data_IF_108797421834
#
_entry.id   IF_108797421834
#
_cell.length_a   1.000
_cell.length_b   1.000
_cell.length_c   1.000
_cell.angle_alpha   90.00
_cell.angle_beta   90.00
_cell.angle_gamma   90.00
#
_symmetry.space_group_name_H-M   'P 1'
#
loop_
_entity.id
_entity.type
_entity.pdbx_description
1 polymer ?
#
# COMPACT_ATOMS: atom_id res chain seq x y z
N UNK A 1 0.90 8.15 -13.20
CA UNK A 1 -0.68 8.05 -12.57
C UNK A 1 -1.82 9.05 -12.21
N UNK A 2 -1.08 9.54 -13.42
CA UNK A 2 -1.93 11.15 -14.04
C UNK A 2 -3.54 11.07 -13.85
N UNK A 3 -3.98 9.92 -14.30
CA UNK A 3 -5.72 9.53 -13.70
C UNK A 3 -6.13 9.08 -13.16
N UNK A 4 -5.93 9.73 -11.67
CA UNK A 4 -6.00 9.24 -10.59
C UNK A 4 -6.76 11.10 -10.45
N UNK A 5 -6.40 12.39 -10.90
CA UNK A 5 -6.69 13.65 -10.65
C UNK A 5 -8.71 13.33 -11.12
N UNK A 6 -9.14 12.45 -12.07
CA UNK A 6 -10.15 12.48 -12.73
C UNK A 6 -10.78 11.00 -12.21
N UNK A 7 -10.15 10.08 -11.14
CA UNK A 7 -10.49 8.90 -10.70
C UNK A 7 -11.54 9.24 -9.52
N UNK A 8 -12.55 8.38 -9.07
CA UNK A 8 -13.40 8.46 -8.09
C UNK A 8 -13.38 8.01 -7.36
N UNK A 9 -12.63 6.35 -7.67
CA UNK A 9 -12.07 4.98 -6.76
C UNK A 9 -10.53 5.07 -7.37
N UNK A 10 -9.86 4.88 -6.19
CA UNK A 10 -8.72 3.57 -6.17
C UNK A 10 -8.71 2.55 -6.06
N UNK A 11 -8.22 1.37 -6.56
CA UNK A 11 -7.73 0.13 -6.10
C UNK A 11 -6.51 -0.16 -6.42
N UNK A 12 -6.09 -0.03 -5.01
CA UNK A 12 -4.86 -0.78 -4.90
C UNK A 12 -4.17 -1.80 -4.78
N UNK A 13 -3.28 -2.55 -5.58
CA UNK A 13 -2.64 -3.67 -5.40
C UNK A 13 -0.95 -3.60 -5.98
N UNK A 14 -0.42 -3.33 -4.76
CA UNK A 14 1.23 -3.41 -4.96
C UNK A 14 1.55 -3.74 -3.87
N UNK A 15 2.91 -3.92 -4.00
CA UNK A 15 3.91 -4.66 -3.10
C UNK A 15 5.58 -3.51 -3.31
N UNK A 16 6.05 -3.24 -1.91
CA UNK A 16 7.60 -2.79 -1.78
C UNK A 16 7.74 -2.18 -3.01
N UNK A 17 6.76 -0.72 -3.65
CA UNK A 17 6.74 -0.56 -4.43
C UNK A 17 7.76 0.93 -3.72
N UNK A 18 8.97 1.67 -4.92
CA UNK A 18 9.88 3.02 -5.00
C UNK A 18 9.08 3.80 -6.55
N UNK A 19 8.11 4.32 -6.40
CA UNK A 19 7.84 5.07 -7.07
C UNK A 19 8.49 6.62 -6.82
N UNK A 20 8.61 7.00 -8.19
CA UNK A 20 8.72 8.49 -8.40
C UNK A 20 8.52 9.66 -7.69
N UNK A 21 8.79 10.22 -7.24
CA UNK A 21 7.98 11.45 -6.55
C UNK A 21 6.98 11.67 -6.90
N UNK A 22 6.98 12.97 -8.35
CA UNK A 22 6.20 12.95 -8.94
C UNK A 22 4.77 11.88 -9.28
N UNK A 23 4.87 11.04 -9.11
CA UNK A 23 4.11 9.71 -9.43
C UNK A 23 3.34 9.32 -8.11
N UNK A 24 3.92 9.29 -6.81
CA UNK A 24 3.87 9.13 -5.69
C UNK A 24 2.98 10.47 -5.09
N UNK A 25 3.15 11.91 -5.77
CA UNK A 25 2.15 13.13 -5.54
C UNK A 25 0.66 12.46 -6.22
N UNK A 26 0.17 11.96 -7.33
CA UNK A 26 -0.57 11.46 -7.53
C UNK A 26 -1.81 10.82 -6.87
N UNK A 27 -1.23 9.72 -5.88
CA UNK A 27 -1.62 9.15 -4.68
C UNK A 27 -2.15 9.99 -3.42
N UNK A 28 -0.76 10.66 -2.82
CA UNK A 28 -1.40 11.71 -2.33
C UNK A 28 -2.32 12.72 -2.34
N UNK A 29 -2.24 13.10 -3.09
CA UNK A 29 -3.33 13.92 -4.26
C UNK A 29 -4.40 13.58 -4.13
N UNK A 30 -4.58 12.32 -4.22
CA UNK A 30 -6.39 11.76 -4.51
C UNK A 30 -6.65 11.43 -3.02
N UNK A 31 -5.60 11.14 -2.01
CA UNK A 31 -5.66 10.60 -0.58
C UNK A 31 -6.06 11.93 0.12
N UNK A 32 -5.22 13.48 -0.10
CA UNK A 32 -5.70 14.58 0.25
C UNK A 32 -7.28 15.11 -0.06
N UNK A 33 -7.90 14.61 -1.47
CA UNK A 33 -8.97 14.99 -2.18
C UNK A 33 -9.84 14.21 -1.51
N UNK A 34 -9.49 13.38 -0.07
CA UNK A 34 -10.60 12.56 0.39
C UNK A 34 -11.15 11.61 -0.12
N UNK A 35 -10.70 11.24 -1.45
CA UNK A 35 -11.39 9.96 -2.11
C UNK A 35 -11.17 8.56 -1.92
N UNK A 36 -12.07 7.89 -1.88
CA UNK A 36 -12.40 6.34 -1.24
C UNK A 36 -11.40 5.40 -2.11
N UNK A 37 -10.21 5.02 -1.43
CA UNK A 37 -9.58 4.20 -1.56
C UNK A 37 -9.88 2.15 -1.22
N UNK A 38 -9.50 1.26 -1.86
CA UNK A 38 -9.40 0.02 -1.53
C UNK A 38 -8.12 -0.92 -1.59
N UNK A 39 -7.53 -1.34 -0.62
CA UNK A 39 -6.23 -1.28 -0.78
C UNK A 39 -6.55 -3.11 -0.64
N UNK A 40 -5.67 -3.88 -1.75
CA UNK A 40 -5.87 -5.18 -1.78
C UNK A 40 -4.66 -6.28 -1.18
N UNK A 41 -4.83 -7.28 -0.08
CA UNK A 41 -3.43 -8.12 -0.09
C UNK A 41 -2.45 -6.98 0.27
N UNK A 42 -1.20 -7.39 -0.75
CA UNK A 42 -0.05 -6.97 0.15
C UNK A 42 0.30 -5.11 0.06
N UNK A 43 -1.34 -4.59 -0.06
CA UNK A 43 -1.20 -2.94 -0.28
C UNK A 43 -1.16 -2.17 1.48
N UNK A 44 -0.93 -3.17 2.26
CA UNK A 44 -0.61 -2.95 3.34
C UNK A 44 0.89 -3.01 3.99
N UNK A 45 2.01 -3.61 2.99
CA UNK A 45 3.32 -3.39 2.58
C UNK A 45 3.58 -2.52 1.15
N UNK A 46 3.00 -1.64 0.83
CA UNK A 46 2.69 -0.78 -0.45
C UNK A 46 4.22 -0.14 -0.69
N UNK A 47 4.91 0.31 -0.06
CA UNK A 47 5.48 1.06 -0.39
C UNK A 47 7.18 0.44 0.09
N UNK A 48 8.55 0.92 -0.42
CA UNK A 48 9.65 0.36 0.41
C UNK A 48 10.31 1.26 -0.26
N UNK A 49 10.76 2.24 0.10
CA UNK A 49 12.32 3.23 -0.28
C UNK A 49 13.28 3.01 0.48
N UNK A 50 14.21 2.07 -0.98
CA UNK A 50 15.35 2.28 -0.45
C UNK A 50 16.93 2.81 -1.13
N UNK A 51 16.19 3.33 -2.36
CA UNK A 51 17.22 3.92 -3.08
C UNK A 51 17.12 5.65 -2.92
N UNK A 52 15.84 6.30 -2.61
CA UNK A 52 15.94 7.71 -2.70
C UNK A 52 15.33 7.93 -1.42
N UNK A 53 16.50 7.71 -0.46
CA UNK A 53 16.03 8.00 1.37
C UNK A 53 15.50 9.77 1.76
N UNK A 54 15.81 10.60 0.52
CA UNK A 54 15.30 11.91 0.33
C UNK A 54 14.25 12.60 0.26
N UNK A 55 13.41 11.45 -0.59
CA UNK A 55 11.71 11.32 -0.85
C UNK A 55 10.97 11.99 0.14
N UNK A 56 10.20 12.99 -0.07
CA UNK A 56 9.18 12.99 1.28
C UNK A 56 8.39 11.87 1.48
N UNK A 57 8.16 10.91 0.35
CA UNK A 57 7.54 10.09 0.65
C UNK A 57 8.33 8.27 1.31
N UNK A 58 9.59 8.90 1.86
CA UNK A 58 10.49 7.65 2.57
C UNK A 58 9.44 7.39 3.79
N UNK A 59 8.72 7.95 4.23
CA UNK A 59 8.12 7.48 5.31
C UNK A 59 7.13 6.46 5.46
N UNK A 60 6.27 6.50 3.61
CA UNK A 60 5.29 5.38 3.55
C UNK A 60 6.02 4.04 3.29
N UNK A 61 7.53 4.05 3.38
CA UNK A 61 7.78 2.60 3.84
C UNK A 61 6.99 2.09 4.50
N UNK A 62 6.87 0.67 4.58
CA UNK A 62 6.14 -0.30 5.13
C UNK A 62 6.96 -0.51 6.98
N UNK A 63 8.28 -0.32 6.96
CA UNK A 63 8.89 -0.38 8.20
C UNK A 63 9.27 1.22 8.87
N UNK A 64 8.55 2.29 8.47
CA UNK A 64 9.34 3.48 8.35
C UNK A 64 8.48 3.85 10.21
N UNK A 65 9.90 4.59 10.49
CA UNK A 65 9.75 4.85 12.29
C UNK A 65 9.51 6.49 12.42
N UNK A 66 9.19 7.15 11.23
CA UNK A 66 9.00 8.50 11.77
C UNK A 66 7.10 8.82 12.39
N UNK A 67 7.40 9.52 13.60
CA UNK A 67 5.97 9.12 14.43
C UNK A 67 4.42 9.48 13.84
N UNK A 68 4.33 10.33 12.59
CA UNK A 68 2.94 10.00 12.13
C UNK A 68 3.06 8.88 10.88
N UNK A 69 3.92 8.74 10.65
CA UNK A 69 3.72 7.32 9.90
C UNK A 69 5.09 5.91 9.80
N UNK A 70 4.31 5.86 11.67
CA UNK A 70 4.71 4.55 11.65
C UNK A 70 4.32 3.37 11.53
N UNK A 71 5.05 2.56 10.98
CA UNK A 71 4.34 1.57 10.07
C UNK A 71 4.50 1.85 8.70
N UNK A 72 4.36 2.99 8.22
CA UNK A 72 4.22 3.26 7.11
C UNK A 72 2.58 3.50 6.10
N UNK A 73 2.55 3.34 4.91
CA UNK A 73 1.41 3.87 4.37
C UNK A 73 0.00 2.72 4.37
N UNK A 74 0.66 1.60 4.78
CA UNK A 74 -0.35 0.67 4.99
C UNK A 74 -0.91 0.70 6.35
N UNK A 75 -0.56 1.20 7.68
CA UNK A 75 -0.86 1.34 8.97
C UNK A 75 -1.81 2.93 9.08
N UNK A 76 -0.88 3.92 8.38
CA UNK A 76 -1.26 4.68 8.51
C UNK A 76 -3.03 5.23 7.44
N UNK A 77 -3.38 4.38 6.33
CA UNK A 77 -3.91 4.61 5.37
C UNK A 77 -5.21 3.54 5.69
N UNK A 78 -4.94 2.10 5.66
CA UNK A 78 -5.51 0.83 5.81
C UNK A 78 -5.91 0.45 7.49
N UNK A 79 -5.27 0.89 8.25
CA UNK A 79 -4.82 0.87 9.45
C UNK A 79 -4.19 -0.43 9.63
N UNK A 80 -3.34 -1.06 8.67
CA UNK A 80 -3.32 -2.55 8.56
C UNK A 80 -1.45 -2.71 8.48
N UNK A 81 -0.67 -3.33 9.10
CA UNK A 81 0.40 -3.45 8.73
C UNK A 81 1.04 -4.81 8.27
N UNK A 82 1.93 -5.12 7.57
CA UNK A 82 2.73 -6.40 7.05
C UNK A 82 3.63 -6.72 7.90
N UNK A 83 2.93 -7.80 9.02
CA UNK A 83 4.78 -8.62 9.81
C UNK A 83 5.19 -10.07 9.14
N UNK A 84 4.30 -10.60 8.51
CA UNK A 84 4.73 -11.97 8.18
C UNK A 84 3.97 -12.44 6.84
N UNK A 85 4.37 -13.45 6.02
CA UNK A 85 3.71 -14.33 5.55
C UNK A 85 3.64 -15.77 6.10
N UNK A 86 2.61 -16.60 5.57
CA UNK A 86 2.69 -18.12 5.87
C UNK A 86 3.04 -18.88 4.86
N UNK A 87 4.11 -19.50 5.29
CA UNK A 87 4.48 -20.43 3.81
C UNK A 87 5.93 -20.38 3.40
N UNK A 88 6.82 -21.03 2.66
CA UNK A 88 7.97 -20.65 1.46
C UNK A 88 7.88 -20.23 0.56
N UNK A 89 7.84 -18.81 0.31
CA UNK A 89 7.85 -18.16 -1.02
C UNK A 89 8.51 -19.50 -2.15
N UNK A 90 7.86 -19.56 -3.55
CA UNK A 90 7.73 -20.23 -4.53
C UNK A 90 8.20 -21.74 -4.04
N UNK A 91 7.96 -22.46 -2.84
CA UNK A 91 7.91 -23.80 -2.51
C UNK A 91 6.96 -24.44 -1.96
N UNK A 92 5.82 -23.32 -1.38
CA UNK A 92 4.22 -23.90 -0.65
C UNK A 92 3.36 -22.64 -1.61
N UNK A 93 2.48 -23.28 -1.65
CA UNK A 93 1.01 -22.99 -2.64
C UNK A 93 -0.34 -22.80 -0.99
N UNK A 94 -0.85 -21.90 -1.43
CA UNK A 94 -2.07 -21.73 -0.25
C UNK A 94 -3.27 -21.60 -1.73
N UNK A 95 -4.67 -22.00 -1.16
CA UNK A 95 -5.59 -21.78 -2.09
C UNK A 95 -6.60 -21.00 -1.19
N UNK A 96 -7.54 -20.14 -1.31
CA UNK A 96 -8.73 -19.58 -0.57
C UNK A 96 -9.57 -20.56 -1.15
N UNK A 97 -10.51 -21.24 0.25
CA UNK A 97 -11.64 -21.74 0.46
C UNK A 97 -12.96 -20.77 0.58
N UNK A 98 -13.82 -20.71 -0.04
CA UNK A 98 -15.09 -20.16 -0.05
C UNK A 98 -16.04 -20.78 0.81
N UNK A 99 -16.36 -20.36 2.20
CA UNK A 99 -17.14 -20.92 3.28
C UNK A 99 -18.48 -19.42 3.27
N UNK A 100 -19.59 -20.34 3.18
CA UNK A 100 -20.60 -19.41 3.83
C UNK A 100 -21.01 -18.56 2.89
N UNK A 101 -20.69 -18.84 1.27
CA UNK A 101 -21.93 -17.97 0.24
C UNK A 101 -23.34 -18.71 0.50
N UNK A 102 -24.04 -18.20 1.07
CA UNK A 102 -25.67 -18.38 0.93
C UNK A 102 -25.69 -16.69 -0.01
N UNK A 103 -26.89 -18.52 -0.96
CA UNK A 103 -27.42 -17.57 -2.54
C UNK A 103 -28.78 -16.91 -1.43
#
# INVERSE_FOLDING_TARGET
LEHLKTADLMIMLIRFRELPDEQTKHIEDFLKAGKPIIGLRTSTHAFAYQKNKTSPYFKWSWNGKEADWEKGFGKVIFGETWVNHHGIHAKEGCRALIDGVQE
#
